data_IF_515247964230
#
_entry.id   IF_515247964230
#
_cell.length_a   1.000
_cell.length_b   1.000
_cell.length_c   1.000
_cell.angle_alpha   90.00
_cell.angle_beta   90.00
_cell.angle_gamma   90.00
#
_symmetry.space_group_name_H-M   'P 1'
#
loop_
_entity.id
_entity.type
_entity.pdbx_description
1 polymer ?
#
# COMPACT_ATOMS: atom_id res chain seq x y z
N UNK A 1 -5.88 17.55 -8.82
CA UNK A 1 -6.96 16.10 -8.12
C UNK A 1 -5.88 15.47 -6.76
N UNK A 2 -7.25 15.88 -5.74
CA UNK A 2 -7.13 15.60 -4.22
C UNK A 2 -7.25 14.43 -3.84
N UNK A 3 -6.49 13.04 -3.47
CA UNK A 3 -7.70 11.87 -2.75
C UNK A 3 -7.49 11.92 -1.07
N UNK A 4 -8.39 11.81 -0.81
CA UNK A 4 -8.13 11.24 0.59
C UNK A 4 -8.64 10.01 1.02
N UNK A 5 -7.79 9.36 1.92
CA UNK A 5 -8.34 7.95 2.59
C UNK A 5 -8.23 8.17 4.05
N UNK A 6 -9.40 7.73 4.65
CA UNK A 6 -9.23 8.09 6.57
C UNK A 6 -9.66 6.51 6.84
N UNK A 7 -8.63 6.09 7.63
CA UNK A 7 -8.93 4.64 8.59
C UNK A 7 -10.23 4.69 9.37
N UNK A 8 -11.36 5.46 9.31
CA UNK A 8 -11.80 5.85 10.69
C UNK A 8 -13.13 4.92 10.92
N UNK A 9 -12.90 3.80 12.03
CA UNK A 9 -14.25 3.24 12.65
C UNK A 9 -13.63 3.40 13.95
N UNK A 10 -14.49 3.76 14.62
CA UNK A 10 -14.79 3.57 16.52
C UNK A 10 -13.28 3.02 17.28
N UNK A 11 -12.58 2.54 17.04
CA UNK A 11 -11.31 1.76 17.82
C UNK A 11 -9.62 1.39 16.87
N UNK A 12 -9.57 2.43 15.82
CA UNK A 12 -8.72 2.54 15.32
C UNK A 12 -7.86 3.68 15.11
N UNK A 13 -6.53 3.81 15.17
CA UNK A 13 -6.26 5.24 15.29
C UNK A 13 -6.91 5.76 13.70
N UNK A 14 -6.64 7.57 13.95
CA UNK A 14 -7.54 7.74 12.53
C UNK A 14 -5.98 8.10 11.84
N UNK A 15 -5.55 7.46 11.10
CA UNK A 15 -4.63 7.38 9.91
C UNK A 15 -5.31 7.89 8.57
N UNK A 16 -4.79 8.65 7.66
CA UNK A 16 -5.56 9.42 6.90
C UNK A 16 -4.36 9.40 5.44
N UNK A 17 -4.35 9.49 4.65
CA UNK A 17 -3.47 9.49 3.51
C UNK A 17 -3.98 10.51 2.31
N UNK A 18 -2.77 11.51 1.69
CA UNK A 18 -3.37 12.26 1.25
C UNK A 18 -2.30 11.43 -0.14
N UNK A 19 -3.12 11.97 -1.52
CA UNK A 19 -2.04 11.86 -2.79
C UNK A 19 -2.03 13.00 -3.55
N UNK A 20 -0.52 13.80 -3.97
CA UNK A 20 -0.62 14.93 -4.23
C UNK A 20 0.55 14.35 -5.63
N UNK A 21 0.18 14.98 -7.33
CA UNK A 21 0.86 14.73 -7.99
C UNK A 21 2.80 15.76 -7.45
N UNK A 22 3.69 14.95 -7.81
CA UNK A 22 5.23 15.44 -7.80
C UNK A 22 5.46 17.17 -8.03
N UNK A 23 5.03 16.55 -9.51
CA UNK A 23 5.26 18.17 -10.52
C UNK A 23 3.26 18.26 -11.32
N UNK A 24 3.61 19.37 -11.68
CA UNK A 24 1.91 19.48 -12.70
C UNK A 24 1.95 18.55 -13.17
N UNK A 25 3.55 18.57 -14.49
CA UNK A 25 3.41 17.48 -15.14
C UNK A 25 2.80 16.13 -15.07
N UNK A 26 3.56 15.69 -13.53
CA UNK A 26 2.96 14.45 -13.56
C UNK A 26 1.22 14.27 -12.91
N UNK A 27 0.54 15.41 -13.31
CA UNK A 27 -1.13 15.61 -12.67
C UNK A 27 -0.83 15.69 -14.35
N UNK A 28 -0.63 16.14 -15.73
CA UNK A 28 -0.74 16.20 -16.94
C UNK A 28 -0.92 14.63 -17.44
N UNK A 29 0.16 14.25 -17.12
CA UNK A 29 1.30 12.86 -17.75
C UNK A 29 -0.26 11.98 -17.04
N UNK A 30 -0.75 11.67 -15.58
CA UNK A 30 -1.47 11.14 -15.09
C UNK A 30 -3.32 10.73 -15.98
N UNK A 31 -3.34 12.05 -16.03
CA UNK A 31 -4.65 12.53 -17.35
C UNK A 31 -4.62 12.26 -18.45
N UNK A 32 -3.50 11.73 -18.53
CA UNK A 32 -3.37 11.52 -20.67
C UNK A 32 -3.49 9.78 -20.71
N UNK A 33 -3.54 9.48 -21.85
CA UNK A 33 -3.86 8.00 -21.99
C UNK A 33 -2.24 7.27 -21.95
N UNK A 34 -1.19 7.35 -21.56
CA UNK A 34 0.01 6.52 -21.19
C UNK A 34 0.57 7.51 -19.85
N UNK A 35 -0.22 7.37 -18.36
CA UNK A 35 0.24 7.82 -17.50
C UNK A 35 1.82 6.79 -17.13
N UNK A 36 2.14 6.25 -17.32
CA UNK A 36 3.74 5.47 -17.20
C UNK A 36 4.61 6.82 -17.04
N UNK A 37 5.01 6.54 -15.50
CA UNK A 37 6.56 7.23 -15.14
C UNK A 37 5.63 8.76 -14.03
N UNK A 38 3.96 8.71 -14.73
CA UNK A 38 3.42 10.38 -13.61
C UNK A 38 3.90 9.73 -12.23
N UNK A 39 4.33 10.54 -11.61
CA UNK A 39 5.14 10.30 -9.99
C UNK A 39 3.95 11.29 -9.15
N UNK A 40 3.27 10.05 -8.06
CA UNK A 40 2.82 10.79 -7.07
C UNK A 40 3.67 11.08 -5.48
N UNK A 41 3.23 11.99 -4.91
CA UNK A 41 3.64 12.08 -3.52
C UNK A 41 2.58 11.40 -2.43
N UNK A 42 2.77 10.52 -1.78
CA UNK A 42 1.82 10.43 -0.12
C UNK A 42 2.36 10.80 0.92
N UNK A 43 1.34 11.63 1.00
CA UNK A 43 1.37 12.42 2.97
C UNK A 43 0.68 11.08 3.66
N UNK A 44 1.26 10.75 4.83
CA UNK A 44 0.92 10.31 6.27
C UNK A 44 0.55 11.18 6.93
N UNK A 45 -1.05 11.11 7.60
CA UNK A 45 -1.16 11.66 8.83
C UNK A 45 -1.48 10.88 9.94
N UNK A 46 -1.44 11.07 10.99
CA UNK A 46 -1.71 10.21 12.45
C UNK A 46 -2.42 11.47 13.27
N UNK A 47 -3.90 10.83 13.98
CA UNK A 47 -4.40 12.25 14.77
C UNK A 47 -4.11 11.58 15.98
N UNK A 48 -2.68 11.54 16.24
CA UNK A 48 -1.93 11.15 18.25
C UNK A 48 -1.27 11.77 18.46
N UNK A 49 -1.34 12.31 19.78
CA UNK A 49 -0.42 13.69 20.41
C UNK A 49 1.04 13.10 20.17
N UNK A 50 1.17 11.76 20.01
CA UNK A 50 3.07 11.41 20.30
C UNK A 50 3.47 10.58 18.66
N UNK A 51 3.20 10.99 17.79
CA UNK A 51 3.01 9.60 16.21
C UNK A 51 3.45 10.91 15.48
N UNK A 52 4.14 12.38 15.37
CA UNK A 52 4.64 13.23 15.12
C UNK A 52 6.26 12.86 13.99
N UNK A 53 6.20 11.15 14.79
CA UNK A 53 7.68 11.06 14.04
C UNK A 53 7.23 9.63 13.41
N UNK A 54 6.31 8.70 12.74
CA UNK A 54 5.40 7.96 12.26
C UNK A 54 4.91 8.08 11.02
N UNK A 55 4.75 9.20 10.58
CA UNK A 55 3.71 9.94 9.21
C UNK A 55 4.79 9.70 8.35
N UNK A 56 5.42 8.61 7.88
CA UNK A 56 6.67 8.52 6.62
C UNK A 56 6.01 8.91 5.42
N UNK A 57 6.31 10.27 5.07
CA UNK A 57 5.44 10.25 3.49
C UNK A 57 6.46 9.77 2.61
N UNK A 58 6.04 9.53 1.21
CA UNK A 58 6.75 8.90 0.51
C UNK A 58 6.26 9.32 -0.92
N UNK A 59 6.41 7.90 -1.91
CA UNK A 59 6.51 8.61 -3.16
C UNK A 59 6.36 7.04 -4.27
N UNK A 60 5.10 7.38 -5.11
CA UNK A 60 4.74 5.99 -6.19
C UNK A 60 5.17 7.11 -7.67
N UNK A 61 5.93 6.02 -8.78
CA UNK A 61 6.07 6.06 -10.05
C UNK A 61 4.73 4.99 -10.38
N UNK A 62 4.07 5.39 -11.69
CA UNK A 62 3.74 4.34 -12.13
C UNK A 62 4.34 3.66 -12.94
N UNK A 63 4.44 2.67 -13.08
CA UNK A 63 5.47 1.56 -13.86
C UNK A 63 5.07 1.36 -14.73
N UNK A 64 3.27 0.32 -15.21
CA UNK A 64 2.53 0.30 -15.46
C UNK A 64 1.04 0.83 -15.96
N UNK A 65 0.90 0.79 -17.09
CA UNK A 65 -0.52 1.01 -17.37
C UNK A 65 -1.09 0.07 -18.22
N UNK A 66 -2.52 -0.53 -18.41
CA UNK A 66 -3.43 -0.46 -19.22
C UNK A 66 -4.98 -0.20 -19.12
N UNK A 67 -5.52 0.11 -19.64
CA UNK A 67 -7.39 0.29 -19.10
C UNK A 67 -7.72 -0.34 -18.19
N UNK A 68 -7.47 -1.35 -17.43
CA UNK A 68 -8.07 -2.39 -16.61
C UNK A 68 -7.41 -2.17 -15.78
N UNK A 69 -5.83 -1.85 -15.60
CA UNK A 69 -5.21 -1.39 -14.33
C UNK A 69 -3.91 -0.38 -14.03
N UNK A 70 -3.45 -0.18 -13.07
CA UNK A 70 -2.26 0.24 -13.04
C UNK A 70 -1.34 -0.09 -12.07
N UNK A 71 -0.15 -0.08 -12.12
CA UNK A 71 0.72 -0.68 -11.44
C UNK A 71 2.30 0.63 -10.69
N UNK A 72 2.05 1.29 -9.93
CA UNK A 72 2.54 1.93 -9.07
C UNK A 72 4.09 1.00 -8.33
N UNK A 73 5.29 1.55 -8.40
CA UNK A 73 6.07 1.36 -8.05
C UNK A 73 6.58 2.55 -6.52
N UNK A 74 7.26 1.86 -5.55
CA UNK A 74 7.83 3.18 -4.52
C UNK A 74 9.09 3.57 -5.15
N UNK A 75 9.42 4.85 -5.01
CA UNK A 75 10.22 5.36 -5.48
C UNK A 75 10.81 6.53 -4.10
N UNK A 76 12.31 7.01 -3.79
CA UNK A 76 12.89 7.92 -3.24
C UNK A 76 12.41 9.40 -4.02
N UNK A 77 12.41 10.29 -3.49
CA UNK A 77 12.34 11.44 -3.78
C UNK A 77 13.12 12.42 -3.18
N UNK A 78 13.25 13.69 -3.71
CA UNK A 78 13.74 14.89 -2.91
C UNK A 78 13.48 15.00 -1.81
N UNK A 79 12.25 14.90 -1.92
CA UNK A 79 10.92 16.13 -1.15
C UNK A 79 10.55 14.66 0.15
N UNK A 80 10.48 13.78 -0.03
CA UNK A 80 10.07 12.49 0.46
C UNK A 80 11.01 10.88 0.91
N UNK A 81 11.34 10.77 2.04
CA UNK A 81 12.09 9.86 2.25
C UNK A 81 12.11 8.61 1.55
N UNK A 82 12.63 7.04 2.20
CA UNK A 82 11.81 5.70 2.06
C UNK A 82 10.81 5.70 2.97
N UNK A 83 9.52 5.57 2.10
CA UNK A 83 8.12 5.14 2.60
C UNK A 83 8.64 3.70 3.71
N UNK A 84 7.99 3.23 4.64
CA UNK A 84 8.56 1.92 5.12
C UNK A 84 7.79 0.81 4.45
N UNK A 85 7.52 0.58 3.19
CA UNK A 85 7.05 -0.35 2.45
C UNK A 85 7.77 0.50 0.86
N UNK A 86 8.71 -0.60 0.24
CA UNK A 86 9.07 -1.02 -0.56
C UNK A 86 8.69 -1.68 -1.57
N UNK A 87 8.03 -1.55 -2.28
CA UNK A 87 6.69 -2.91 -3.49
C UNK A 87 6.48 -2.24 -4.72
N UNK A 88 5.55 -2.99 -5.11
CA UNK A 88 4.92 -3.15 -6.42
C UNK A 88 3.24 -3.33 -6.04
N UNK A 89 2.72 -2.43 -6.01
CA UNK A 89 1.09 -2.49 -6.29
C UNK A 89 0.37 -2.37 -7.16
N UNK A 90 -0.48 -3.24 -8.06
CA UNK A 90 -1.22 -3.18 -8.96
C UNK A 90 -2.77 -3.04 -8.29
N UNK A 91 -3.29 -1.74 -8.67
CA UNK A 91 -4.89 -1.73 -8.62
C UNK A 91 -5.66 -1.82 -9.93
N UNK A 92 -6.42 -2.64 -10.12
CA UNK A 92 -7.32 -2.98 -11.35
C UNK A 92 -8.61 -3.09 -11.43
N UNK A 93 -9.33 -3.79 -12.38
CA UNK A 93 -10.65 -4.48 -12.59
C UNK A 93 -10.36 -5.44 -13.93
N UNK A 94 -11.91 -6.03 -13.75
CA UNK A 94 -11.54 -7.56 -14.54
C UNK A 94 -13.32 -7.82 -14.56
N UNK A 95 -13.61 -8.41 -15.30
CA UNK A 95 -14.88 -9.35 -15.39
C UNK A 95 -14.66 -10.88 -15.15
N UNK A 96 -15.28 -11.30 -14.49
CA UNK A 96 -15.02 -12.63 -13.70
C UNK A 96 -15.56 -13.45 -15.27
N UNK A 97 -15.14 -15.02 -14.18
CA UNK A 97 -15.42 -16.12 -15.40
C UNK A 97 -17.74 -15.78 -15.49
N UNK A 98 -18.21 -15.58 -14.44
CA UNK A 98 -19.79 -15.32 -14.24
C UNK A 98 -20.19 -13.97 -14.77
N UNK A 99 -19.49 -12.93 -15.27
CA UNK A 99 -19.67 -12.24 -15.97
C UNK A 99 -19.60 -11.02 -14.64
N UNK A 100 -19.30 -10.72 -13.42
CA UNK A 100 -19.33 -9.96 -12.29
C UNK A 100 -18.04 -9.13 -12.61
N UNK A 101 -18.40 -7.86 -12.69
CA UNK A 101 -17.15 -6.55 -12.34
C UNK A 101 -16.35 -7.17 -11.02
N UNK A 102 -15.43 -7.63 -10.28
CA UNK A 102 -14.17 -7.35 -9.52
C UNK A 102 -12.97 -6.37 -10.04
N UNK A 103 -13.66 -5.50 -8.47
CA UNK A 103 -12.55 -4.69 -8.82
C UNK A 103 -11.23 -5.31 -7.61
N UNK A 104 -9.73 -4.99 -7.72
CA UNK A 104 -8.54 -6.08 -7.35
C UNK A 104 -7.77 -4.99 -6.95
N UNK A 105 -6.89 -4.98 -5.59
CA UNK A 105 -5.66 -4.81 -5.46
C UNK A 105 -5.10 -5.99 -5.20
N UNK A 106 -3.64 -5.84 -5.28
CA UNK A 106 -2.64 -6.92 -5.07
C UNK A 106 -1.16 -5.92 -4.88
N UNK A 107 -0.34 -6.24 -4.19
CA UNK A 107 0.98 -5.89 -3.73
C UNK A 107 2.02 -6.82 -3.39
N UNK A 108 3.08 -7.06 -3.54
CA UNK A 108 4.53 -7.14 -3.11
C UNK A 108 5.32 -6.33 -2.39
N UNK A 109 5.12 -6.10 -1.21
CA UNK A 109 5.56 -4.90 -0.12
C UNK A 109 6.57 -5.38 0.87
N UNK A 110 7.68 -4.62 0.95
CA UNK A 110 8.80 -5.20 2.02
C UNK A 110 8.81 -3.97 2.62
N UNK A 111 8.10 -4.53 4.03
CA UNK A 111 8.60 -3.21 5.14
C UNK A 111 10.04 -3.08 5.47
N UNK A 112 10.40 -1.82 5.74
CA UNK A 112 11.77 -1.41 6.19
C UNK A 112 11.28 -0.11 6.96
N UNK A 113 11.51 -0.27 8.06
CA UNK A 113 11.45 -0.06 8.86
C UNK A 113 13.35 1.10 9.17
N UNK A 114 13.26 2.14 9.77
CA UNK A 114 14.89 2.84 9.33
C UNK A 114 14.96 2.84 10.87
N UNK A 115 16.50 2.16 11.36
CA UNK A 115 16.92 1.78 12.56
C UNK A 115 16.94 2.68 13.75
N UNK A 116 16.51 4.27 13.62
CA UNK A 116 16.64 5.17 14.18
C UNK A 116 14.96 4.82 14.49
N UNK A 117 14.13 4.63 14.12
CA UNK A 117 12.88 3.97 14.77
C UNK A 117 12.59 2.82 15.19
N UNK A 118 13.36 1.94 14.86
CA UNK A 118 13.56 0.89 15.43
C UNK A 118 14.16 0.71 16.81
N UNK A 119 15.20 1.95 17.46
CA UNK A 119 15.93 1.94 18.54
C UNK A 119 15.61 3.05 19.19
N UNK A 120 14.33 3.53 19.01
CA UNK A 120 14.23 5.12 19.91
C UNK A 120 14.50 4.85 21.35
N UNK A 121 15.45 5.41 21.63
CA UNK A 121 15.53 5.55 23.11
C UNK A 121 14.50 5.90 24.41
N UNK A 122 13.78 6.30 24.01
CA UNK A 122 12.76 7.36 24.90
C UNK A 122 11.29 6.53 24.47
N UNK A 123 11.31 5.46 23.64
CA UNK A 123 9.51 4.90 23.75
C UNK A 123 10.21 2.88 23.78
N UNK A 124 9.41 2.53 24.86
CA UNK A 124 9.32 1.24 24.73
C UNK A 124 8.23 -0.11 24.10
N UNK A 125 8.22 0.52 22.96
CA UNK A 125 7.70 0.21 21.53
C UNK A 125 8.42 -0.17 20.59
N UNK A 126 8.96 -1.33 20.60
CA UNK A 126 9.69 -1.83 19.29
C UNK A 126 8.57 -1.26 17.92
N UNK A 127 8.57 -0.11 16.79
CA UNK A 127 7.95 -0.37 15.83
C UNK A 127 7.93 -1.83 15.19
N UNK A 128 7.37 -3.31 15.10
CA UNK A 128 7.54 -4.01 14.64
C UNK A 128 7.03 -3.89 12.39
N UNK A 129 7.81 -4.56 11.82
CA UNK A 129 7.09 -5.01 10.81
C UNK A 129 5.77 -5.10 10.92
N UNK A 130 5.09 -6.14 11.25
CA UNK A 130 3.71 -6.50 11.50
C UNK A 130 2.71 -4.84 11.65
N UNK A 131 3.70 -4.43 12.52
CA UNK A 131 2.42 -2.84 12.98
C UNK A 131 2.31 -2.17 11.24
N UNK A 132 2.93 -2.35 10.74
CA UNK A 132 2.61 -1.55 9.28
C UNK A 132 2.11 -2.23 8.47
N UNK A 133 2.44 -3.50 8.43
CA UNK A 133 1.49 -4.39 7.72
C UNK A 133 -0.40 -4.56 8.12
N UNK A 134 -0.28 -4.41 9.36
CA UNK A 134 -1.31 -4.36 10.05
C UNK A 134 -2.15 -2.95 9.38
N UNK A 135 -1.71 -1.78 9.50
CA UNK A 135 -1.97 -0.66 9.23
C UNK A 135 -2.26 -0.42 7.46
N UNK A 136 -1.82 -1.31 6.80
CA UNK A 136 -1.82 -1.41 5.84
C UNK A 136 -2.98 -2.15 5.15
N UNK A 137 -3.00 -3.43 5.73
CA UNK A 137 -4.58 -4.36 5.92
C UNK A 137 -5.91 -3.63 6.38
N UNK A 138 -5.73 -2.65 7.65
CA UNK A 138 -6.74 -2.33 8.08
C UNK A 138 -7.07 -0.75 6.87
N UNK A 139 -6.08 -0.64 6.48
CA UNK A 139 -6.57 0.97 4.79
C UNK A 139 -7.12 0.39 4.06
N UNK A 140 -6.78 -0.86 3.84
CA UNK A 140 -7.17 -1.69 2.21
C UNK A 140 -8.74 -2.41 2.63
N UNK A 141 -8.83 -2.52 3.60
CA UNK A 141 -9.88 -3.22 4.17
C UNK A 141 -11.24 -2.49 4.73
N UNK A 142 -10.77 -1.01 4.96
CA UNK A 142 -11.74 -0.09 4.99
C UNK A 142 -12.42 0.91 3.92
N UNK A 143 -11.04 0.95 2.72
CA UNK A 143 -11.73 1.16 1.29
C UNK A 143 -12.71 -0.13 0.84
N UNK A 144 -12.14 -1.38 0.71
CA UNK A 144 -13.25 -1.85 0.09
C UNK A 144 -14.47 -1.90 0.77
N UNK A 145 -14.99 -1.87 2.03
CA UNK A 145 -15.81 -2.04 3.53
C UNK A 145 -16.89 -0.50 2.74
N UNK A 146 -15.86 0.67 2.28
CA UNK A 146 -16.72 2.01 1.68
C UNK A 146 -17.17 1.93 0.51
N UNK A 147 -16.16 1.10 -0.19
CA UNK A 147 -16.83 0.55 -1.73
C UNK A 147 -18.08 0.11 -1.36
N UNK A 148 -18.07 -1.43 -1.04
CA UNK A 148 -19.74 -2.16 -0.25
C UNK A 148 -20.35 -1.18 0.00
N UNK A 149 -20.38 -0.17 0.59
CA UNK A 149 -21.76 0.21 1.23
C UNK A 149 -22.01 1.51 0.13
N UNK A 150 -21.21 1.75 -0.40
CA UNK A 150 -21.32 2.67 -1.38
C UNK A 150 -22.14 2.37 -2.73
N UNK A 151 -22.33 1.39 -2.98
CA UNK A 151 -22.99 0.06 -3.78
C UNK A 151 -24.18 -0.33 -3.53
N UNK A 152 -24.00 -0.97 -2.52
CA UNK A 152 -25.35 -1.21 -1.29
C UNK A 152 -26.54 0.25 -1.43
N UNK A 153 -25.77 1.23 -1.01
CA UNK A 153 -26.00 2.38 -0.81
C UNK A 153 -27.05 2.93 -2.38
N UNK A 154 -26.81 2.55 -3.19
CA UNK A 154 -26.71 3.08 -4.54
C UNK A 154 -27.92 1.66 -5.24
N UNK A 155 -28.36 1.03 -4.40
CA UNK A 155 -28.81 -0.27 -5.23
C UNK A 155 -28.39 -1.43 -5.67
N UNK A 156 -26.98 -1.30 -5.84
CA UNK A 156 -25.95 -2.18 -6.46
C UNK A 156 -25.97 -3.70 -5.47
N UNK A 157 -25.28 -4.43 -5.79
CA UNK A 157 -25.08 -6.11 -4.99
C UNK A 157 -23.70 -6.31 -5.19
N UNK A 158 -22.92 -6.69 -4.19
CA UNK A 158 -21.70 -6.73 -4.02
C UNK A 158 -21.09 -8.03 -2.77
N UNK A 159 -20.22 -8.58 -3.31
CA UNK A 159 -19.43 -9.44 -2.03
C UNK A 159 -18.11 -9.19 -2.05
N UNK A 160 -17.52 -9.07 -0.95
CA UNK A 160 -16.14 -8.96 -0.61
C UNK A 160 -15.34 -10.44 -0.76
N UNK A 161 -14.36 -10.61 -1.34
CA UNK A 161 -13.72 -11.82 -2.09
C UNK A 161 -12.20 -11.77 -0.33
N UNK A 162 -12.65 -12.72 0.40
CA UNK A 162 -11.57 -12.86 1.47
C UNK A 162 -10.32 -12.53 0.50
N UNK A 163 -9.63 -11.93 1.66
CA UNK A 163 -8.00 -11.25 1.37
C UNK A 163 -7.12 -12.62 1.29
N UNK A 164 -6.01 -12.85 0.54
CA UNK A 164 -5.01 -13.70 0.88
C UNK A 164 -3.80 -13.05 0.85
N UNK A 165 -3.18 -13.10 2.16
CA UNK A 165 -1.56 -12.49 2.41
C UNK A 165 -0.80 -13.40 2.92
N UNK A 166 0.48 -13.54 2.09
CA UNK A 166 1.29 -14.57 2.68
C UNK A 166 2.57 -13.52 3.11
N UNK A 167 3.03 -13.76 4.12
CA UNK A 167 4.42 -13.28 4.92
C UNK A 167 5.25 -14.13 5.48
N UNK A 168 6.33 -13.79 4.10
CA UNK A 168 7.67 -14.87 4.53
C UNK A 168 8.55 -14.37 5.14
N UNK A 169 9.29 -15.66 6.18
CA UNK A 169 10.36 -14.95 7.32
C UNK A 169 11.46 -14.87 6.32
N UNK A 170 11.84 -13.63 6.19
CA UNK A 170 13.12 -13.07 5.32
C UNK A 170 14.11 -13.62 5.54
N UNK A 171 14.68 -13.61 7.24
CA UNK A 171 15.57 -14.39 7.42
C UNK A 171 16.05 -15.52 7.26
N UNK A 172 14.81 -16.37 7.42
CA UNK A 172 15.11 -18.08 6.30
C UNK A 172 15.01 -17.83 4.94
N UNK A 173 14.49 -17.26 3.97
CA UNK A 173 14.46 -16.72 2.81
C UNK A 173 16.16 -16.45 2.51
N UNK A 174 16.74 -15.88 3.03
CA UNK A 174 18.32 -15.17 3.46
C UNK A 174 19.11 -16.46 3.32
N UNK A 175 19.03 -17.31 4.88
CA UNK A 175 19.37 -18.71 4.81
C UNK A 175 19.25 -19.40 3.56
N UNK A 176 18.06 -19.59 3.07
CA UNK A 176 17.84 -20.70 1.59
C UNK A 176 18.88 -20.07 0.34
N UNK A 177 18.76 -19.03 0.11
CA UNK A 177 19.37 -18.49 -0.88
C UNK A 177 20.72 -18.15 -0.87
N UNK A 178 21.70 -18.35 0.50
CA UNK A 178 22.83 -17.94 0.70
C UNK A 178 23.43 -19.70 1.06
N UNK A 179 22.62 -20.18 1.00
CA UNK A 179 22.90 -21.90 1.71
C UNK A 179 23.32 -22.62 0.16
N UNK A 180 24.01 -22.93 -1.03
CA UNK A 180 24.07 -23.83 -1.89
C UNK A 180 23.27 -24.56 -2.35
N UNK A 181 22.14 -24.64 -1.58
CA UNK A 181 20.83 -25.78 -2.14
C UNK A 181 19.63 -24.98 -2.51
N UNK A 182 19.25 -25.87 -3.57
CA UNK A 182 18.40 -25.71 -4.62
C UNK A 182 17.22 -24.84 -4.30
N UNK A 183 16.44 -23.90 -4.69
CA UNK A 183 15.00 -23.39 -4.46
C UNK A 183 14.08 -23.97 -4.26
N UNK A 184 13.80 -25.11 -4.48
CA UNK A 184 12.45 -25.94 -4.54
C UNK A 184 12.76 -26.31 -3.68
N UNK A 185 12.84 -26.16 -2.20
CA UNK A 185 12.17 -26.66 -1.02
C UNK A 185 11.49 -24.96 -0.22
N UNK A 186 11.14 -23.69 -1.35
CA UNK A 186 10.45 -22.77 -0.52
C UNK A 186 8.80 -23.42 -0.56
N UNK A 187 8.30 -23.38 0.04
CA UNK A 187 6.90 -23.82 0.00
C UNK A 187 6.43 -22.57 0.04
N UNK A 188 5.08 -22.54 -0.87
CA UNK A 188 4.72 -21.14 -1.21
C UNK A 188 3.39 -21.10 -0.70
N UNK A 189 3.01 -22.20 0.24
CA UNK A 189 1.40 -22.27 0.47
C UNK A 189 0.81 -21.14 1.30
#
# INVERSE_FOLDING_TARGET
>A
MYTYFRTGHSNTLDVSWYFAPYFLSDLQLWISNEPVTAIFQIYAHADALFIGLTADDGAIMISEFTPNFWIGSTITTANTGTQPFSGNRQWGYHTNQSGNLELYARAVDIARVSDIIRYNPLGNSTCKEDTYYNIGDATWTNLQNEIEQWINDNGGQVSVVPRTAIRFDKNKLQELLEQNETIDQINCD
#
